data_IF_286210331732
#
_entry.id   IF_286210331732
#
_cell.length_a   1.000
_cell.length_b   1.000
_cell.length_c   1.000
_cell.angle_alpha   90.00
_cell.angle_beta   90.00
_cell.angle_gamma   90.00
#
_symmetry.space_group_name_H-M   'P 1'
#
loop_
_entity.id
_entity.type
_entity.pdbx_description
1 polymer ?
#
# COMPACT_ATOMS: atom_id res chain seq x y z
N UNK A 1 -10.40 5.03 22.84
CA UNK A 1 -9.99 4.91 21.55
C UNK A 1 -9.09 5.97 20.94
N UNK A 2 -7.70 5.84 20.49
CA UNK A 2 -6.64 7.27 20.25
C UNK A 2 -7.69 7.95 19.34
N UNK A 3 -6.75 9.23 19.80
CA UNK A 3 -7.21 10.11 18.75
C UNK A 3 -7.43 10.34 17.46
N UNK A 4 -6.16 9.37 16.83
CA UNK A 4 -6.32 9.37 15.45
C UNK A 4 -6.98 8.32 14.99
N UNK A 5 -7.42 7.02 15.78
CA UNK A 5 -9.19 6.15 15.13
C UNK A 5 -10.22 7.05 15.03
N UNK A 6 -10.58 7.95 15.63
CA UNK A 6 -11.31 9.43 16.03
C UNK A 6 -11.43 9.65 14.67
N UNK A 7 -10.01 10.60 14.53
CA UNK A 7 -9.99 11.40 13.30
C UNK A 7 -10.33 10.73 11.82
N UNK A 8 -9.77 9.29 12.13
CA UNK A 8 -10.12 8.29 10.57
C UNK A 8 -11.66 8.34 10.25
N UNK A 9 -12.18 7.91 11.36
CA UNK A 9 -13.82 7.78 11.23
C UNK A 9 -14.65 9.11 10.91
N UNK A 10 -14.34 10.02 11.33
CA UNK A 10 -14.94 11.12 11.08
C UNK A 10 -14.67 12.20 10.18
N UNK A 11 -13.42 11.26 9.32
CA UNK A 11 -12.87 11.97 8.19
C UNK A 11 -13.15 11.14 6.64
N UNK A 12 -13.60 10.20 6.65
CA UNK A 12 -13.51 8.69 5.92
C UNK A 12 -15.07 8.13 6.02
N UNK A 13 -15.08 7.33 4.84
CA UNK A 13 -16.20 6.57 4.89
C UNK A 13 -15.59 5.03 4.46
N UNK A 14 -16.90 4.40 4.52
CA UNK A 14 -16.48 2.84 4.30
C UNK A 14 -16.71 2.67 2.73
N UNK A 15 -15.50 2.34 1.69
CA UNK A 15 -15.64 2.33 0.48
C UNK A 15 -14.97 1.04 0.19
N UNK A 16 -15.78 0.60 -0.93
CA UNK A 16 -15.25 -0.82 -1.82
C UNK A 16 -14.38 -0.16 -2.69
N UNK A 17 -12.96 -0.45 -2.88
CA UNK A 17 -12.08 -0.01 -4.24
C UNK A 17 -12.85 -1.16 -5.38
N UNK A 18 -13.12 0.03 -6.33
CA UNK A 18 -13.69 -1.11 -7.76
C UNK A 18 -12.86 -2.32 -8.21
N UNK A 19 -11.49 -2.55 -8.28
CA UNK A 19 -11.23 -3.30 -8.42
C UNK A 19 -11.36 -4.46 -7.87
N UNK A 20 -11.17 -4.58 -6.31
CA UNK A 20 -11.84 -5.34 -5.40
C UNK A 20 -12.49 -4.94 -4.51
N UNK A 21 -13.76 -5.48 -4.97
CA UNK A 21 -14.55 -4.52 -4.12
C UNK A 21 -15.27 -5.62 -2.72
N UNK A 22 -14.27 -6.63 -2.93
CA UNK A 22 -14.38 -7.80 -1.47
C UNK A 22 -13.86 -7.20 -0.40
N UNK A 23 -12.81 -5.85 -0.77
CA UNK A 23 -12.14 -5.37 0.34
C UNK A 23 -12.86 -4.16 0.94
N UNK A 24 -13.05 -3.58 2.16
CA UNK A 24 -13.85 -2.60 2.28
C UNK A 24 -12.66 -1.82 3.68
N UNK A 25 -12.58 -0.22 3.43
CA UNK A 25 -11.50 0.35 3.34
C UNK A 25 -12.31 1.76 4.03
N UNK A 26 -11.76 2.41 5.32
CA UNK A 26 -11.79 3.62 5.41
C UNK A 26 -11.62 4.45 4.72
N UNK A 27 -11.82 5.29 3.61
CA UNK A 27 -10.92 5.92 2.39
C UNK A 27 -12.14 7.14 2.59
N UNK A 28 -11.45 8.53 2.06
CA UNK A 28 -11.70 9.55 1.76
C UNK A 28 -12.98 9.32 0.65
N UNK A 29 -13.93 10.36 0.45
CA UNK A 29 -14.80 10.30 -0.67
C UNK A 29 -14.53 11.35 -1.51
N UNK A 30 -13.93 12.51 -1.01
CA UNK A 30 -13.31 13.73 -1.87
C UNK A 30 -12.26 13.87 -1.32
N UNK A 31 -10.96 13.95 -2.12
CA UNK A 31 -9.60 14.54 -2.26
C UNK A 31 -9.58 15.62 -1.02
N UNK A 32 -10.34 16.94 -1.81
CA UNK A 32 -10.24 18.37 -0.97
C UNK A 32 -10.60 18.11 0.43
N UNK A 33 -11.67 17.60 1.00
CA UNK A 33 -11.89 18.04 2.12
C UNK A 33 -10.52 17.24 3.36
N UNK A 34 -10.59 15.84 2.69
CA UNK A 34 -9.04 15.46 3.70
C UNK A 34 -7.47 16.05 3.57
N UNK A 35 -7.79 16.74 2.37
CA UNK A 35 -6.50 17.19 2.12
C UNK A 35 -6.56 18.49 2.88
N UNK A 36 -7.44 19.24 2.50
CA UNK A 36 -7.60 20.71 3.88
C UNK A 36 -7.45 20.26 5.03
N UNK A 37 -8.26 19.44 5.71
CA UNK A 37 -8.46 19.31 7.30
C UNK A 37 -6.71 18.48 7.93
N UNK A 38 -6.27 17.95 6.75
CA UNK A 38 -4.77 17.78 7.28
C UNK A 38 -3.85 18.91 6.60
N UNK A 39 -4.00 19.85 5.71
CA UNK A 39 -2.76 21.06 5.07
C UNK A 39 -2.95 21.84 6.58
N UNK A 40 -4.22 22.27 7.38
CA UNK A 40 -4.20 23.07 8.05
C UNK A 40 -3.40 22.21 9.57
N UNK A 41 -3.98 21.02 9.63
CA UNK A 41 -3.63 20.47 10.65
C UNK A 41 -2.34 19.96 10.70
N UNK A 42 -1.38 19.65 9.36
CA UNK A 42 -0.12 19.18 8.68
C UNK A 42 1.22 20.20 9.09
N UNK A 43 0.60 21.08 8.42
CA UNK A 43 1.29 22.72 8.65
C UNK A 43 1.87 22.73 9.90
N UNK A 44 0.38 22.50 11.35
CA UNK A 44 0.79 23.19 12.84
C UNK A 44 1.75 22.01 13.11
N UNK A 45 1.66 21.20 12.69
CA UNK A 45 1.98 19.26 13.34
C UNK A 45 3.48 19.06 12.27
N UNK A 46 3.66 19.40 11.01
CA UNK A 46 5.05 18.36 10.14
C UNK A 46 4.41 17.13 9.99
N UNK A 47 3.40 16.74 9.48
CA UNK A 47 2.92 15.59 9.08
C UNK A 47 3.02 15.75 7.64
N UNK A 48 3.14 14.35 7.45
CA UNK A 48 2.96 13.98 5.47
C UNK A 48 1.42 14.09 4.78
N UNK A 49 1.11 14.07 3.87
CA UNK A 49 0.05 14.22 3.17
C UNK A 49 -0.95 12.62 3.33
N UNK A 50 -2.02 12.80 3.24
CA UNK A 50 -2.54 11.87 3.66
C UNK A 50 -3.09 10.80 2.66
N UNK A 51 -1.87 10.39 2.22
CA UNK A 51 -1.71 8.81 1.20
C UNK A 51 -2.48 8.03 1.62
N UNK A 52 -2.54 7.40 3.03
CA UNK A 52 -3.22 6.17 3.32
C UNK A 52 -4.78 6.61 3.15
N UNK A 53 -5.08 7.68 2.77
CA UNK A 53 -6.93 7.80 2.67
C UNK A 53 -6.78 7.37 1.22
N UNK A 54 -6.16 7.04 0.45
CA UNK A 54 -6.71 6.58 -0.49
C UNK A 54 -5.73 4.82 -1.06
N UNK A 55 -7.35 4.00 -2.05
CA UNK A 55 -6.61 2.92 -2.43
C UNK A 55 -5.93 3.32 -3.80
N UNK A 56 -4.63 3.00 -3.81
CA UNK A 56 -3.54 3.60 -4.67
C UNK A 56 -3.86 2.41 -5.89
N UNK A 57 -3.21 2.31 -6.95
CA UNK A 57 -3.68 1.51 -8.16
C UNK A 57 -2.40 0.54 -7.91
N UNK A 58 -1.50 0.57 -7.49
CA UNK A 58 -0.46 -0.28 -7.53
C UNK A 58 -1.10 -1.51 -6.38
N UNK A 59 -1.42 -0.45 -5.00
CA UNK A 59 -2.15 -1.41 -3.89
C UNK A 59 -3.61 -2.32 -4.44
N UNK A 60 -4.13 -1.84 -5.45
CA UNK A 60 -5.59 -2.13 -5.61
C UNK A 60 -5.02 -3.25 -6.59
N UNK A 61 -4.03 -3.65 -7.87
CA UNK A 61 -3.79 -4.31 -8.69
C UNK A 61 -3.30 -5.81 -7.72
N UNK A 62 -1.91 -5.18 -6.92
CA UNK A 62 -1.74 -6.27 -6.09
C UNK A 62 -3.00 -7.13 -5.03
N UNK A 63 -3.56 -6.40 -4.85
CA UNK A 63 -4.96 -7.61 -3.95
C UNK A 63 -5.45 -7.92 -5.04
N UNK A 64 -5.78 -7.42 -6.34
CA UNK A 64 -6.46 -8.57 -6.88
C UNK A 64 -5.71 -9.87 -7.71
N UNK A 65 -4.43 -9.59 -7.38
CA UNK A 65 -3.63 -10.66 -7.73
C UNK A 65 -3.93 -11.64 -6.94
N UNK A 66 -3.54 -11.13 -5.70
CA UNK A 66 -3.64 -11.83 -4.04
C UNK A 66 -5.01 -12.98 -4.04
N UNK A 67 -5.78 -11.60 -4.22
CA UNK A 67 -7.29 -12.63 -4.53
C UNK A 67 -7.46 -13.39 -5.53
N UNK A 68 -7.23 -13.60 -6.79
CA UNK A 68 -7.22 -14.34 -7.59
C UNK A 68 -6.38 -16.18 -7.58
N UNK A 69 -5.49 -15.46 -7.03
CA UNK A 69 -3.87 -16.63 -7.07
C UNK A 69 -3.94 -16.55 -5.57
N UNK A 70 -4.06 -17.02 -4.77
CA UNK A 70 -4.03 -16.76 -3.38
C UNK A 70 -2.66 -17.65 -2.83
N UNK A 71 -2.38 -18.92 -3.89
CA UNK A 71 -0.92 -19.67 -3.55
C UNK A 71 -0.16 -19.43 -3.49
N UNK A 72 0.32 -17.92 -4.05
CA UNK A 72 1.32 -17.01 -4.54
C UNK A 72 1.98 -17.00 -3.13
N UNK A 73 0.79 -16.67 -1.94
CA UNK A 73 1.25 -16.36 -0.41
C UNK A 73 0.94 -17.03 0.34
N UNK A 74 -0.15 -17.56 -0.07
CA UNK A 74 -0.54 -18.79 1.10
C UNK A 74 0.68 -19.82 2.32
N UNK A 75 0.57 -19.37 3.40
CA UNK A 75 1.73 -19.93 4.49
C UNK A 75 2.97 -19.14 4.46
N UNK A 76 3.17 -18.18 3.80
CA UNK A 76 3.73 -17.61 3.82
C UNK A 76 4.59 -16.16 4.44
N UNK A 77 5.25 -16.14 4.55
CA UNK A 77 5.41 -14.32 5.36
C UNK A 77 5.67 -13.01 4.30
N UNK A 78 4.52 -12.19 4.67
CA UNK A 78 4.84 -11.19 3.78
C UNK A 78 4.89 -9.62 4.62
N UNK A 79 5.41 -9.13 3.94
CA UNK A 79 5.53 -7.56 4.28
C UNK A 79 4.63 -7.15 2.97
N UNK A 80 3.92 -6.16 3.57
CA UNK A 80 3.33 -4.82 2.88
C UNK A 80 4.29 -3.49 3.11
N UNK A 81 5.02 -3.27 2.18
CA UNK A 81 5.88 -2.14 2.57
C UNK A 81 5.08 -0.66 2.04
N UNK A 82 5.51 0.07 2.77
CA UNK A 82 4.46 1.03 2.71
C UNK A 82 3.31 1.09 2.35
N UNK A 83 2.58 0.44 2.98
CA UNK A 83 1.04 0.19 3.05
C UNK A 83 -0.23 0.45 3.15
N UNK A 84 0.47 1.96 3.57
CA UNK A 84 -0.92 2.77 3.13
C UNK A 84 -2.21 2.71 3.83
N UNK A 85 -3.53 2.67 3.24
CA UNK A 85 -4.72 2.26 3.60
C UNK A 85 -4.90 0.07 3.95
N UNK A 86 -3.79 -0.24 3.55
CA UNK A 86 -3.35 -1.52 3.60
C UNK A 86 -4.13 -2.67 3.13
N UNK A 87 -4.70 -2.18 1.66
CA UNK A 87 -5.62 -3.01 0.73
C UNK A 87 -4.86 -4.27 0.36
N UNK A 88 -3.31 -4.27 0.14
CA UNK A 88 -2.75 -4.99 -0.03
C UNK A 88 -2.37 -6.24 0.92
N UNK A 89 -2.05 -5.60 1.87
CA UNK A 89 -1.73 -6.56 3.08
C UNK A 89 -3.24 -6.78 3.73
N UNK A 90 -3.86 -6.40 3.54
CA UNK A 90 -5.45 -7.24 4.00
C UNK A 90 -5.74 -8.67 2.97
N UNK A 91 -6.03 -8.05 1.58
CA UNK A 91 -5.66 -9.37 0.25
C UNK A 91 -4.63 -10.77 0.79
N UNK A 92 -3.20 -9.94 1.25
CA UNK A 92 -2.52 -11.01 1.47
C UNK A 92 -2.93 -12.03 2.73
N UNK A 93 -3.59 -11.49 3.68
CA UNK A 93 -4.15 -11.81 4.70
C UNK A 93 -4.78 -13.05 4.65
N UNK A 94 -6.05 -12.52 3.63
CA UNK A 94 -7.10 -13.93 3.25
C UNK A 94 -7.05 -14.71 2.29
N UNK A 95 -5.96 -14.29 1.40
CA UNK A 95 -4.87 -15.25 0.81
C UNK A 95 -4.20 -16.43 1.72
N UNK A 96 -4.43 -16.30 3.04
CA UNK A 96 -3.64 -16.99 4.05
C UNK A 96 -2.37 -16.96 4.34
N UNK A 97 -1.56 -15.57 4.03
CA UNK A 97 -0.52 -14.98 4.47
C UNK A 97 -0.67 -14.43 6.33
N UNK A 98 0.71 -14.57 6.51
CA UNK A 98 1.22 -14.42 7.63
C UNK A 98 1.84 -12.83 7.53
N UNK A 99 0.94 -12.03 7.89
CA UNK A 99 0.96 -10.12 7.42
C UNK A 99 1.74 -9.16 8.24
N UNK A 100 2.70 -8.40 7.88
CA UNK A 100 3.15 -7.56 8.12
C UNK A 100 3.14 -6.24 7.58
N UNK A 101 2.68 -5.09 8.39
CA UNK A 101 2.10 -3.88 7.13
C UNK A 101 3.36 -3.27 7.90
N UNK A 102 4.04 -2.53 6.75
CA UNK A 102 5.09 -1.20 7.83
C UNK A 102 4.52 0.01 7.34
N UNK A 103 4.61 1.30 7.55
CA UNK A 103 4.01 2.51 7.75
C UNK A 103 4.84 3.89 8.32
N UNK A 104 5.31 4.39 7.62
CA UNK A 104 6.30 5.23 8.55
C UNK A 104 5.05 6.46 9.39
N UNK A 105 3.78 7.18 8.40
CA UNK A 105 2.82 7.31 9.10
C UNK A 105 2.17 7.15 10.33
N UNK A 106 1.74 7.26 11.71
CA UNK A 106 0.95 7.16 12.19
C UNK A 106 -0.22 7.07 12.27
N UNK A 107 -0.85 7.80 10.94
CA UNK A 107 -2.51 8.27 10.72
C UNK A 107 -2.55 6.78 10.43
N UNK A 108 -1.80 6.71 9.14
CA UNK A 108 -1.52 5.04 8.17
C UNK A 108 -1.41 4.03 9.18
N UNK A 109 -0.78 3.93 9.97
CA UNK A 109 -1.04 2.97 11.40
C UNK A 109 -2.07 2.75 11.73
N UNK A 110 -2.57 3.92 12.17
CA UNK A 110 -4.29 3.70 12.43
C UNK A 110 -4.94 3.32 11.68
N UNK A 111 -5.18 4.07 10.27
CA UNK A 111 -5.99 3.01 9.29
C UNK A 111 -6.00 1.84 9.22
N UNK A 112 -4.57 1.28 8.73
CA UNK A 112 -4.20 -0.37 8.86
C UNK A 112 -5.15 -0.83 10.11
N UNK A 113 -4.85 -0.48 11.07
CA UNK A 113 -5.71 -1.43 12.15
C UNK A 113 -6.94 -1.17 12.14
N UNK A 114 -7.88 0.01 11.88
CA UNK A 114 -9.35 0.16 11.45
C UNK A 114 -9.79 -1.02 10.33
N UNK A 115 -8.65 -0.87 9.09
CA UNK A 115 -9.39 -1.53 7.95
C UNK A 115 -8.97 -3.05 8.42
N UNK A 116 -7.91 -3.19 9.15
CA UNK A 116 -8.02 -5.19 9.02
C UNK A 116 -9.29 -5.70 10.03
N UNK A 117 -9.13 -4.66 10.94
CA UNK A 117 -10.78 -4.86 11.84
C UNK A 117 -11.46 -5.14 10.91
N UNK A 118 -12.16 -4.11 10.28
CA UNK A 118 -13.02 -3.71 9.35
C UNK A 118 -13.49 -4.96 8.51
N UNK A 119 -12.07 -5.51 7.56
CA UNK A 119 -11.97 -6.82 7.08
C UNK A 119 -12.18 -7.74 7.92
N UNK A 120 -11.50 -8.55 8.95
CA UNK A 120 -11.97 -9.56 9.67
C UNK A 120 -10.61 -10.14 9.84
N UNK A 121 -9.74 -9.79 9.45
CA UNK A 121 -8.26 -10.02 9.24
C UNK A 121 -7.24 -9.58 10.41
N UNK A 122 -6.16 -10.63 10.72
CA UNK A 122 -5.01 -10.16 11.81
C UNK A 122 -3.77 -10.19 11.61
N UNK A 123 -3.34 -8.55 11.26
CA UNK A 123 -2.20 -8.49 10.73
C UNK A 123 -1.04 -7.58 12.07
N UNK A 124 0.32 -7.74 11.78
CA UNK A 124 0.77 -7.16 12.37
C UNK A 124 1.20 -5.66 11.99
N UNK A 125 1.31 -4.68 12.79
CA UNK A 125 1.76 -2.93 12.18
C UNK A 125 3.02 -2.37 12.69
N UNK A 126 3.90 -2.25 11.94
CA UNK A 126 5.29 -1.76 11.95
C UNK A 126 5.09 -0.45 11.89
N UNK A 127 5.46 0.30 12.62
CA UNK A 127 5.74 1.72 12.99
C UNK A 127 6.87 2.74 12.61
N UNK A 128 6.91 3.14 11.55
CA UNK A 128 8.42 3.26 11.49
C UNK A 128 9.41 3.14 9.85
N UNK A 129 10.39 3.39 9.75
CA UNK A 129 10.97 2.49 8.73
C UNK A 129 11.96 1.72 8.90
N UNK A 130 11.16 0.82 7.81
CA UNK A 130 11.89 -1.03 7.68
C UNK A 130 13.03 -0.85 6.65
N UNK A 131 13.63 -0.18 6.08
CA UNK A 131 14.76 -0.17 5.55
C UNK A 131 16.35 -0.39 6.06
N UNK A 132 16.79 -1.05 5.47
CA UNK A 132 17.82 -1.85 6.06
C UNK A 132 17.59 -2.80 7.17
N UNK A 133 16.58 -3.54 7.42
CA UNK A 133 15.92 -4.74 8.33
C UNK A 133 16.66 -5.84 7.72
N UNK A 134 16.66 -6.74 7.79
CA UNK A 134 17.76 -7.62 7.35
C UNK A 134 15.65 -9.28 6.86
N UNK A 135 14.65 -8.72 8.44
CA UNK A 135 13.28 -9.09 8.01
C UNK A 135 13.43 -10.74 8.31
N UNK A 136 11.89 -11.10 8.33
CA UNK A 136 11.85 -12.53 7.92
C UNK A 136 10.76 -12.84 7.02
N UNK A 137 10.40 -11.95 6.41
CA UNK A 137 9.66 -12.17 5.44
C UNK A 137 10.08 -13.02 4.20
N UNK A 138 8.79 -13.52 3.39
CA UNK A 138 9.50 -14.53 2.26
C UNK A 138 9.20 -13.64 1.12
N UNK A 139 8.26 -12.66 1.00
CA UNK A 139 7.51 -11.88 -0.11
C UNK A 139 7.20 -10.38 0.49
N UNK A 140 8.05 -9.50 -0.30
CA UNK A 140 7.92 -8.15 0.16
C UNK A 140 7.32 -7.72 -1.04
N UNK A 141 5.78 -6.41 -0.82
CA UNK A 141 4.89 -6.20 -1.81
C UNK A 141 5.32 -4.65 -1.39
N UNK A 142 5.29 -3.64 -2.43
CA UNK A 142 5.81 -2.14 -3.16
C UNK A 142 4.87 -1.80 -3.92
N UNK A 143 3.97 -1.20 -3.10
CA UNK A 143 2.63 -0.76 -4.47
C UNK A 143 3.28 0.84 -4.27
N UNK A 144 2.86 1.57 -5.45
CA UNK A 144 3.13 2.87 -5.77
C UNK A 144 4.05 3.53 -5.11
N UNK A 145 5.51 2.95 -4.84
CA UNK A 145 6.63 3.49 -4.34
C UNK A 145 7.63 4.22 -5.09
N UNK A 146 7.28 4.28 -6.17
CA UNK A 146 8.04 4.95 -6.96
C UNK A 146 8.01 6.71 -7.60
N UNK A 147 7.40 7.28 -6.90
CA UNK A 147 6.49 8.58 -7.32
C UNK A 147 7.14 9.74 -6.76
N UNK A 148 8.24 9.69 -6.34
CA UNK A 148 9.55 10.61 -5.99
C UNK A 148 11.06 10.23 -5.97
N UNK A 149 11.99 10.59 -6.38
CA UNK A 149 13.04 10.86 -6.50
C UNK A 149 14.14 10.62 -4.87
N UNK A 150 13.71 11.36 -4.18
CA UNK A 150 14.22 11.06 -2.08
C UNK A 150 13.93 9.70 -2.41
N UNK A 151 12.62 9.36 -2.25
CA UNK A 151 12.18 7.80 -1.51
C UNK A 151 12.55 6.66 -2.26
N UNK A 152 12.29 7.04 -3.82
CA UNK A 152 12.95 6.13 -4.43
C UNK A 152 14.69 5.67 -3.92
N UNK A 153 15.00 6.72 -4.02
CA UNK A 153 16.93 6.29 -3.78
C UNK A 153 17.14 6.04 -2.39
N UNK A 154 15.95 6.22 -1.61
CA UNK A 154 16.13 5.61 -0.42
C UNK A 154 15.66 4.11 -0.24
N UNK A 155 14.78 3.39 -0.82
CA UNK A 155 14.13 2.63 -0.74
C UNK A 155 14.45 1.26 -1.98
N UNK A 156 14.85 1.83 -2.94
CA UNK A 156 15.40 0.81 -4.14
C UNK A 156 16.36 0.04 -4.02
N UNK A 157 17.63 0.40 -2.79
CA UNK A 157 18.43 -0.07 -3.09
C UNK A 157 18.65 -1.51 -2.09
N UNK A 158 17.71 -1.08 -1.03
CA UNK A 158 17.66 -2.25 0.40
C UNK A 158 16.28 -3.10 -0.71
N UNK A 159 15.03 -2.99 -1.45
CA UNK A 159 14.47 -3.93 -2.34
C UNK A 159 15.25 -4.42 -2.98
N UNK A 160 16.23 -4.16 -3.61
CA UNK A 160 17.35 -5.38 -4.33
C UNK A 160 17.84 -5.97 -3.81
N UNK A 161 18.42 -5.67 -2.80
CA UNK A 161 19.28 -6.45 -1.42
C UNK A 161 18.23 -7.29 -1.16
N UNK A 162 17.18 -7.11 -0.94
CA UNK A 162 16.08 -8.07 -0.43
C UNK A 162 15.91 -8.85 -1.35
N UNK A 163 15.83 -8.62 -3.18
CA UNK A 163 15.32 -9.25 -3.83
C UNK A 163 16.45 -10.15 -4.45
N UNK A 164 17.98 -10.63 -3.90
CA UNK A 164 18.58 -11.67 -3.81
C UNK A 164 18.61 -13.03 -3.08
N UNK A 165 17.14 -12.26 -2.36
CA UNK A 165 17.03 -14.07 -1.47
C UNK A 165 15.66 -14.12 -0.64
N UNK A 166 14.49 -13.39 -1.53
CA UNK A 166 13.39 -13.16 -1.23
C UNK A 166 12.56 -12.65 -2.34
N UNK A 167 11.09 -12.89 -2.88
CA UNK A 167 10.60 -12.34 -3.55
C UNK A 167 10.08 -10.98 -3.29
N UNK A 168 10.61 -9.59 -4.42
CA UNK A 168 10.12 -8.69 -3.75
C UNK A 168 9.36 -8.40 -5.27
N UNK A 169 8.20 -7.95 -5.17
CA UNK A 169 6.88 -7.54 -6.22
C UNK A 169 6.90 -5.67 -6.07
N UNK A 170 7.21 -5.41 -6.74
CA UNK A 170 6.67 -3.52 -7.47
C UNK A 170 5.60 -3.44 -8.36
N UNK A 171 4.53 -2.52 -7.56
CA UNK A 171 3.57 -2.59 -8.31
C UNK A 171 3.27 -1.45 -8.62
N UNK A 172 3.15 -1.01 -10.19
CA UNK A 172 3.03 -0.05 -10.57
C UNK A 172 2.75 0.96 -11.62
N UNK A 173 2.03 1.76 -12.10
CA UNK A 173 1.46 2.23 -13.00
C UNK A 173 2.32 3.04 -14.15
N UNK A 174 3.47 3.43 -13.82
CA UNK A 174 4.16 3.63 -14.57
C UNK A 174 4.23 5.38 -13.92
N UNK A 175 5.20 5.32 -13.33
CA UNK A 175 5.59 6.35 -12.38
C UNK A 175 7.08 7.03 -12.69
N UNK A 176 6.85 8.48 -12.72
CA UNK A 176 8.42 8.53 -13.22
C UNK A 176 10.10 8.13 -12.96
N UNK A 177 10.02 7.74 -11.59
CA UNK A 177 11.19 7.03 -10.76
C UNK A 177 11.35 5.57 -10.86
N UNK A 178 10.23 4.75 -11.23
CA UNK A 178 10.09 3.22 -11.66
C UNK A 178 11.67 2.89 -12.19
N UNK A 179 12.24 1.75 -11.57
CA UNK A 179 13.69 1.61 -12.42
C UNK A 179 13.26 0.88 -14.09
N UNK A 180 14.07 0.95 -14.50
CA UNK A 180 13.86 0.73 -16.16
C UNK A 180 14.40 -0.94 -16.50
N UNK A 181 15.41 -0.72 -15.46
CA UNK A 181 15.79 -2.56 -15.28
C UNK A 181 15.96 -3.23 -14.29
N UNK A 182 16.07 -4.94 -14.57
CA UNK A 182 15.80 -5.02 -13.25
C UNK A 182 14.13 -5.77 -12.87
N UNK A 183 13.03 -5.45 -13.59
CA UNK A 183 12.29 -5.47 -13.75
C UNK A 183 11.42 -6.67 -14.63
N UNK A 184 10.76 -7.99 -13.74
CA UNK A 184 10.09 -9.11 -14.40
C UNK A 184 8.55 -9.02 -14.36
N UNK A 185 7.61 -8.45 -15.07
CA UNK A 185 6.50 -8.47 -15.26
C UNK A 185 5.72 -10.06 -14.80
N UNK A 186 4.74 -9.66 -13.81
CA UNK A 186 4.23 -10.71 -13.03
C UNK A 186 2.82 -10.92 -13.56
N UNK A 187 2.10 -9.71 -13.52
CA UNK A 187 0.61 -9.75 -13.94
C UNK A 187 0.77 -8.21 -14.42
N UNK A 188 -0.80 -7.59 -15.01
CA UNK A 188 -1.01 -6.47 -15.36
C UNK A 188 -2.70 -6.42 -15.09
N UNK A 189 -2.92 -5.39 -14.53
CA UNK A 189 -4.34 -5.03 -14.39
C UNK A 189 -4.87 -3.74 -14.60
N UNK A 190 -5.98 -3.10 -15.11
CA UNK A 190 -6.43 -2.32 -15.72
C UNK A 190 -7.84 -1.77 -14.34
N UNK A 191 -6.83 -0.50 -13.82
CA UNK A 191 -7.42 -0.15 -12.44
C UNK A 191 -8.19 0.91 -12.67
N UNK A 192 -9.77 0.79 -12.11
CA UNK A 192 -10.28 2.15 -12.15
C UNK A 192 -9.57 3.18 -11.33
N UNK A 193 -10.12 4.23 -11.28
CA UNK A 193 -9.39 5.69 -10.99
C UNK A 193 -10.28 7.02 -10.85
N UNK A 194 -10.11 7.91 -9.76
CA UNK A 194 -10.61 9.09 -10.03
C UNK A 194 -9.81 10.20 -10.92
N UNK A 195 -10.45 11.32 -11.92
CA UNK A 195 -9.60 12.27 -11.81
C UNK A 195 -8.91 13.02 -11.27
N UNK A 196 -9.38 13.17 -9.90
CA UNK A 196 -8.84 13.84 -8.91
C UNK A 196 -7.58 13.33 -8.43
N UNK A 197 -7.77 11.84 -8.40
CA UNK A 197 -6.74 11.06 -7.60
C UNK A 197 -5.41 10.62 -8.96
N UNK A 198 -6.34 10.58 -10.19
CA UNK A 198 -4.69 10.31 -11.21
C UNK A 198 -5.33 10.63 -12.21
N UNK A 199 -5.57 12.11 -12.55
CA UNK A 199 -5.47 12.32 -13.70
C UNK A 199 -6.03 11.69 -15.30
N UNK A 200 -6.96 10.17 -14.89
CA UNK A 200 -7.18 9.29 -15.78
C UNK A 200 -8.05 8.37 -14.72
N UNK A 201 -9.06 8.08 -15.74
CA UNK A 201 -10.47 6.89 -15.00
C UNK A 201 -9.77 5.65 -15.03
N UNK A 202 -8.43 5.20 -15.32
CA UNK A 202 -8.24 3.96 -15.98
C UNK A 202 -6.60 4.41 -15.81
N UNK A 203 -6.02 3.19 -14.73
CA UNK A 203 -4.48 3.22 -14.77
C UNK A 203 -4.26 1.64 -15.22
N UNK A 204 -3.36 1.38 -15.99
CA UNK A 204 -2.59 0.43 -16.59
C UNK A 204 -1.90 0.08 -15.13
N UNK A 205 -1.72 -0.89 -14.26
CA UNK A 205 -0.49 -1.46 -13.85
C UNK A 205 0.19 -2.33 -13.88
N UNK A 206 1.38 -2.21 -13.76
CA UNK A 206 1.77 -3.78 -13.82
C UNK A 206 2.41 -4.34 -12.55
N UNK A 207 2.68 -5.60 -12.34
CA UNK A 207 3.33 -6.00 -10.66
C UNK A 207 4.04 -6.86 -11.31
N UNK A 208 5.46 -6.48 -11.03
CA UNK A 208 7.14 -6.94 -11.56
C UNK A 208 8.03 -7.42 -10.06
N UNK A 209 8.28 -8.47 -10.72
CA UNK A 209 9.39 -9.03 -9.50
C UNK A 209 10.57 -8.35 -10.08
N UNK A 210 10.90 -7.83 -8.49
CA UNK A 210 12.34 -6.73 -8.87
C UNK A 210 12.99 -7.97 -8.87
N UNK A 211 14.52 -7.63 -9.24
CA UNK A 211 15.64 -8.26 -9.44
C UNK A 211 16.54 -7.71 -8.90
N UNK A 212 17.78 -9.01 -7.91
CA UNK A 212 18.74 -7.76 -7.31
C UNK A 212 19.34 -6.62 -7.78
#
# INVERSE_FOLDING_TARGET
MSDHAAFIRANTAIIHPPLVPEIALHLATEITPIWRATEAWLDERNMEPPFWAFAWPGGQATARLLLDEPWRVAGRRVLDFAAGCGIAAIAAARAGAVVEAAEIDTLACAALGLNAALNGVSLAVTAGDVVGSAGGWDVILAGDVCYEAPMTAHILPWLRAMAARREVWVADPGRAYLPTEGLVPLARHAVPTSLELEDRKLREVTIFRLLP
#
